data_IF_422186636258
#
_entry.id   IF_422186636258
#
_cell.length_a   1.000
_cell.length_b   1.000
_cell.length_c   1.000
_cell.angle_alpha   90.00
_cell.angle_beta   90.00
_cell.angle_gamma   90.00
#
_symmetry.space_group_name_H-M   'P 1'
#
loop_
_entity.id
_entity.type
_entity.pdbx_description
1 polymer ?
#
# COMPACT_ATOMS: atom_id res chain seq x y z
N UNK A 1 12.42 -7.01 32.99
CA UNK A 1 12.38 -5.64 32.10
C UNK A 1 13.70 -5.86 31.74
N UNK A 2 14.45 -6.05 31.88
CA UNK A 2 15.92 -5.76 31.53
C UNK A 2 16.54 -6.55 29.99
N UNK A 3 16.01 -7.79 29.84
CA UNK A 3 16.32 -8.47 28.42
C UNK A 3 15.60 -8.36 27.38
N UNK A 4 14.95 -7.36 27.39
CA UNK A 4 14.43 -6.64 25.80
C UNK A 4 15.00 -5.49 25.79
N UNK A 5 15.81 -4.70 26.46
CA UNK A 5 16.51 -3.65 26.74
C UNK A 5 17.97 -3.82 25.95
N UNK A 6 18.60 -5.03 26.30
CA UNK A 6 19.93 -5.21 25.97
C UNK A 6 19.84 -5.99 24.67
N UNK A 7 18.90 -6.69 24.08
CA UNK A 7 18.64 -7.00 22.88
C UNK A 7 18.36 -6.13 21.68
N UNK A 8 17.68 -4.90 21.98
CA UNK A 8 17.72 -4.06 21.02
C UNK A 8 18.58 -3.20 21.22
N UNK A 9 19.76 -2.98 22.11
CA UNK A 9 21.15 -2.19 21.85
C UNK A 9 22.08 -2.75 20.89
N UNK A 10 22.11 -4.56 21.31
CA UNK A 10 22.62 -4.76 20.37
C UNK A 10 22.19 -5.04 18.75
N UNK A 11 21.14 -4.92 18.72
CA UNK A 11 20.21 -4.93 17.24
C UNK A 11 21.22 -3.74 16.19
N UNK A 12 21.65 -2.44 17.31
CA UNK A 12 21.87 -1.37 16.43
C UNK A 12 23.48 -0.71 17.10
N UNK A 13 24.14 -2.02 17.63
CA UNK A 13 25.73 -1.60 18.22
C UNK A 13 26.63 -2.94 18.13
N UNK A 14 27.60 -3.16 17.80
CA UNK A 14 28.44 -3.88 18.32
C UNK A 14 29.50 -3.32 19.37
N UNK A 15 30.37 -3.91 20.23
CA UNK A 15 31.45 -3.32 20.80
C UNK A 15 32.20 -2.42 20.29
N UNK A 16 32.78 -3.19 18.67
CA UNK A 16 33.90 -2.73 17.60
C UNK A 16 33.05 -1.63 17.55
N UNK A 17 31.99 -1.73 16.91
CA UNK A 17 31.40 -0.51 16.38
C UNK A 17 31.22 0.59 16.87
N UNK A 18 30.99 0.49 18.36
CA UNK A 18 30.91 1.38 19.44
C UNK A 18 32.22 2.35 19.70
N UNK A 19 33.25 1.33 19.87
CA UNK A 19 34.77 1.92 20.30
C UNK A 19 34.96 2.74 18.66
N UNK A 20 34.54 2.36 17.74
CA UNK A 20 35.13 3.03 16.09
C UNK A 20 34.06 4.68 16.10
N UNK A 21 33.26 4.10 16.72
CA UNK A 21 32.23 6.00 16.94
C UNK A 21 33.00 6.53 17.88
N UNK A 22 32.85 6.17 19.22
CA UNK A 22 33.71 7.04 20.01
C UNK A 22 35.58 7.32 19.53
N UNK A 23 36.25 6.80 18.51
CA UNK A 23 37.02 7.09 18.38
C UNK A 23 36.97 8.41 17.32
N UNK A 24 35.49 8.42 16.16
CA UNK A 24 35.56 9.15 15.59
C UNK A 24 36.13 10.75 14.93
N UNK A 25 35.91 11.68 16.52
CA UNK A 25 36.49 12.62 16.72
C UNK A 25 38.18 12.89 16.42
N UNK A 26 38.79 11.91 16.79
CA UNK A 26 40.25 11.77 17.09
C UNK A 26 40.98 11.11 15.41
N UNK A 27 40.08 10.61 14.26
CA UNK A 27 40.35 10.27 13.52
C UNK A 27 40.81 11.46 12.42
N UNK A 28 41.72 11.36 11.78
CA UNK A 28 42.57 11.97 10.54
C UNK A 28 41.08 12.39 9.46
N UNK A 29 41.26 13.78 9.24
CA UNK A 29 39.45 14.01 8.55
C UNK A 29 39.53 12.92 7.59
N UNK A 30 40.62 12.70 6.46
CA UNK A 30 40.65 11.63 5.09
C UNK A 30 40.02 10.40 5.96
N UNK A 31 40.06 10.07 6.95
CA UNK A 31 39.43 8.69 7.81
C UNK A 31 37.97 8.94 8.41
N UNK A 32 38.04 10.12 8.81
CA UNK A 32 36.39 10.14 9.46
C UNK A 32 35.46 9.64 8.49
N UNK A 33 35.23 10.07 7.04
CA UNK A 33 33.83 9.37 6.42
C UNK A 33 34.13 8.09 5.65
N UNK A 34 35.45 7.48 6.15
CA UNK A 34 35.96 5.85 5.32
C UNK A 34 34.99 5.61 6.93
N UNK A 35 35.75 5.91 8.26
CA UNK A 35 35.13 4.66 9.26
C UNK A 35 33.81 5.32 9.78
N UNK A 36 32.82 6.51 9.64
CA UNK A 36 31.75 6.76 9.85
C UNK A 36 30.79 5.70 8.96
N UNK A 37 31.13 5.83 7.33
CA UNK A 37 30.39 4.87 6.77
C UNK A 37 30.52 3.46 6.91
N UNK A 38 31.64 3.14 7.15
CA UNK A 38 31.92 1.46 7.94
C UNK A 38 30.78 1.26 9.31
N UNK A 39 30.72 1.97 9.75
CA UNK A 39 29.83 2.25 11.20
C UNK A 39 28.58 1.90 10.83
N UNK A 40 27.96 2.82 9.83
CA UNK A 40 26.78 2.60 9.87
C UNK A 40 26.31 1.52 8.54
N UNK A 41 27.28 1.50 7.58
CA UNK A 41 27.39 0.06 7.13
C UNK A 41 27.10 -1.58 8.32
N UNK A 42 28.09 -1.29 9.16
CA UNK A 42 28.03 -2.25 10.28
C UNK A 42 26.80 -2.26 10.83
N UNK A 43 26.35 -1.36 11.32
CA UNK A 43 25.02 -1.37 12.18
C UNK A 43 23.73 -1.79 11.33
N UNK A 44 23.89 -1.52 9.65
CA UNK A 44 23.01 -2.03 8.96
C UNK A 44 22.95 -3.48 8.77
N UNK A 45 24.00 -4.25 8.50
CA UNK A 45 24.34 -5.20 8.97
C UNK A 45 23.80 -6.40 9.71
N UNK A 46 24.20 -5.75 11.26
CA UNK A 46 23.81 -6.28 12.17
C UNK A 46 22.08 -6.40 12.20
N UNK A 47 21.56 -4.96 11.79
CA UNK A 47 20.02 -5.12 11.68
C UNK A 47 19.45 -6.39 10.40
N UNK A 48 20.08 -6.69 9.50
CA UNK A 48 19.74 -7.20 8.51
C UNK A 48 19.64 -8.78 8.82
N UNK A 49 21.05 -9.21 9.36
CA UNK A 49 21.01 -10.47 10.32
C UNK A 49 19.39 -10.71 11.31
N UNK A 50 19.30 -9.51 11.97
CA UNK A 50 18.25 -9.68 13.04
C UNK A 50 16.65 -9.98 12.09
N UNK A 51 16.83 -9.59 11.16
CA UNK A 51 15.88 -9.78 9.91
C UNK A 51 15.17 -11.30 9.22
N UNK A 52 16.22 -12.00 9.88
CA UNK A 52 16.24 -13.47 9.79
C UNK A 52 15.29 -14.42 11.14
N UNK A 53 15.12 -13.94 11.79
CA UNK A 53 14.46 -14.08 12.81
C UNK A 53 12.44 -13.66 12.77
N UNK A 54 11.87 -14.38 12.42
CA UNK A 54 10.33 -14.34 12.75
C UNK A 54 9.85 -13.25 13.91
N UNK A 55 10.40 -13.50 14.93
CA UNK A 55 9.75 -12.75 16.37
C UNK A 55 10.29 -10.95 15.81
N UNK A 56 11.39 -11.10 15.47
CA UNK A 56 11.91 -9.68 15.07
C UNK A 56 10.99 -9.26 13.55
N UNK A 57 11.03 -9.62 12.93
CA UNK A 57 10.10 -9.21 11.74
C UNK A 57 8.71 -9.19 12.25
N UNK A 58 8.15 -10.15 12.76
CA UNK A 58 6.67 -9.60 13.47
C UNK A 58 6.60 -8.60 14.91
N UNK A 59 7.71 -8.07 15.18
CA UNK A 59 7.83 -7.20 16.32
C UNK A 59 7.79 -5.84 15.66
N UNK A 60 8.77 -5.45 14.42
CA UNK A 60 8.31 -4.55 13.42
C UNK A 60 6.90 -4.45 12.31
N UNK A 61 6.26 -5.73 12.43
CA UNK A 61 5.24 -5.25 11.84
C UNK A 61 5.53 -5.80 10.41
N UNK A 62 6.71 -6.17 9.81
CA UNK A 62 7.04 -6.83 8.44
C UNK A 62 6.73 -8.26 8.88
N UNK A 63 5.77 -8.92 9.21
CA UNK A 63 5.36 -10.19 8.94
C UNK A 63 3.88 -10.51 7.95
N UNK A 64 4.37 -9.63 7.48
CA UNK A 64 2.92 -9.55 6.35
C UNK A 64 2.55 -10.77 5.62
N UNK A 65 2.06 -12.29 5.99
CA UNK A 65 1.76 -13.19 5.89
C UNK A 65 0.74 -13.52 4.89
N UNK A 66 -0.43 -12.51 5.12
CA UNK A 66 -1.47 -11.53 4.25
C UNK A 66 -2.03 -10.40 4.16
N UNK A 67 -0.58 -9.77 3.34
CA UNK A 67 -0.67 -8.51 2.63
C UNK A 67 -1.35 -8.80 1.25
N UNK A 68 -2.70 -7.70 1.20
CA UNK A 68 -3.59 -7.58 0.32
C UNK A 68 -2.78 -6.49 -0.60
N UNK A 69 -2.92 -6.54 -2.13
CA UNK A 69 -2.56 -5.51 -2.91
C UNK A 69 -3.27 -4.18 -2.33
N UNK A 70 -4.76 -3.78 -1.96
CA UNK A 70 -4.98 -3.03 -1.24
C UNK A 70 -4.86 -2.38 -0.52
N UNK A 71 -3.90 -3.25 0.86
CA UNK A 71 -3.45 -2.73 1.66
C UNK A 71 -1.74 -1.95 1.66
N UNK A 72 -0.74 -2.73 0.79
CA UNK A 72 0.09 -2.36 0.23
C UNK A 72 -0.11 -0.93 -0.47
N UNK A 73 -1.20 -1.21 -1.36
CA UNK A 73 -1.42 0.45 -2.68
C UNK A 73 -2.37 1.67 -1.12
N UNK A 74 -3.06 0.97 -0.09
CA UNK A 74 -3.33 1.85 0.68
C UNK A 74 -1.76 2.68 1.39
N UNK A 75 -1.43 1.76 1.95
CA UNK A 75 0.17 2.41 2.30
C UNK A 75 1.12 2.76 1.58
N UNK A 76 1.48 2.43 0.23
CA UNK A 76 2.28 3.37 -0.57
C UNK A 76 1.14 4.39 -0.43
N UNK A 77 0.24 5.01 -0.95
CA UNK A 77 -0.57 6.07 -1.43
C UNK A 77 0.43 7.56 0.14
N UNK A 78 0.47 7.03 1.18
CA UNK A 78 0.85 7.56 2.15
C UNK A 78 1.89 8.53 2.42
N UNK A 79 2.93 7.36 1.74
CA UNK A 79 3.98 8.20 0.94
C UNK A 79 4.51 8.65 -0.33
N UNK A 80 3.35 8.46 -1.35
CA UNK A 80 3.35 8.97 -2.32
C UNK A 80 3.26 10.49 -2.87
N UNK A 81 3.83 10.81 -3.78
CA UNK A 81 3.70 12.27 -4.28
C UNK A 81 2.46 12.61 -4.71
N UNK A 82 1.87 13.65 -4.48
CA UNK A 82 0.09 14.40 -4.56
C UNK A 82 -0.20 13.33 -5.98
N UNK A 83 0.19 13.68 -7.01
CA UNK A 83 0.41 12.87 -7.99
C UNK A 83 -0.18 11.71 -8.07
N UNK A 84 1.03 10.59 -8.53
CA UNK A 84 0.86 9.53 -8.02
C UNK A 84 -0.17 9.02 -6.59
N UNK A 85 -0.31 9.64 -5.78
CA UNK A 85 -1.75 9.19 -4.05
C UNK A 85 -2.52 9.21 -5.14
N UNK A 86 -3.40 10.34 -6.21
CA UNK A 86 -4.90 10.12 -6.96
C UNK A 86 -4.80 8.91 -7.51
N UNK A 87 -3.85 8.24 -8.55
CA UNK A 87 -3.65 7.35 -9.38
C UNK A 87 -3.54 6.24 -8.81
N UNK A 88 -3.14 5.90 -7.21
CA UNK A 88 -2.99 4.77 -6.29
C UNK A 88 -4.91 4.79 -5.82
N UNK A 89 -5.25 6.09 -5.47
CA UNK A 89 -6.82 6.39 -5.28
C UNK A 89 -7.93 6.00 -6.38
N UNK A 90 -7.73 6.24 -7.56
CA UNK A 90 -8.64 5.96 -8.56
C UNK A 90 -8.02 4.48 -8.40
N UNK A 91 -6.99 3.53 -8.71
CA UNK A 91 -6.74 2.05 -8.58
C UNK A 91 -7.73 1.39 -7.30
N UNK A 92 -7.42 1.68 -5.80
CA UNK A 92 -8.27 1.53 -5.34
C UNK A 92 -9.45 1.35 -5.11
N UNK A 93 -10.18 2.65 -5.50
CA UNK A 93 -12.00 2.86 -6.06
C UNK A 93 -12.57 1.45 -7.21
N UNK A 94 -11.29 1.96 -8.45
CA UNK A 94 -11.60 0.54 -9.11
C UNK A 94 -11.49 -1.19 -8.41
N UNK A 95 -10.60 -1.74 -8.00
CA UNK A 95 -10.49 -2.33 -7.11
C UNK A 95 -11.46 -2.83 -5.95
N UNK A 96 -12.37 -1.73 -5.65
CA UNK A 96 -13.44 -1.93 -4.44
C UNK A 96 -14.58 -1.89 -5.18
N UNK A 97 -14.93 -1.68 -6.59
CA UNK A 97 -15.90 -1.28 -7.12
C UNK A 97 -16.15 -3.06 -7.89
N UNK A 98 -14.44 -3.94 -8.35
CA UNK A 98 -15.08 -4.56 -8.58
C UNK A 98 -15.39 -6.21 -7.81
N UNK A 99 -14.74 -6.26 -6.63
CA UNK A 99 -15.03 -6.89 -5.85
C UNK A 99 -16.21 -6.70 -5.39
N UNK A 100 -16.89 -5.52 -5.31
CA UNK A 100 -18.34 -5.60 -4.91
C UNK A 100 -19.29 -6.46 -6.21
N UNK A 101 -18.90 -5.73 -7.34
CA UNK A 101 -19.28 -6.91 -8.49
C UNK A 101 -19.29 -8.29 -8.41
N UNK A 102 -17.94 -8.44 -8.22
CA UNK A 102 -17.67 -9.87 -8.28
C UNK A 102 -18.66 -11.22 -6.78
N UNK A 103 -18.89 -9.70 -5.61
CA UNK A 103 -19.79 -10.66 -4.79
C UNK A 103 -21.09 -10.64 -4.91
N UNK A 104 -21.54 -9.96 -5.71
CA UNK A 104 -23.20 -9.75 -6.44
C UNK A 104 -23.33 -10.72 -7.38
N UNK A 105 -22.45 -10.98 -8.55
CA UNK A 105 -22.24 -12.10 -9.41
C UNK A 105 -22.64 -13.15 -8.44
N UNK A 106 -21.29 -13.73 -7.44
CA UNK A 106 -21.27 -14.64 -6.92
C UNK A 106 -22.83 -14.90 -5.80
N UNK A 107 -22.68 -13.34 -5.36
CA UNK A 107 -24.76 -14.01 -4.59
C UNK A 107 -25.85 -14.57 -5.36
N UNK A 108 -26.07 -13.88 -6.93
CA UNK A 108 -26.58 -14.37 -7.67
C UNK A 108 -26.35 -15.75 -8.17
N UNK A 109 -25.61 -16.38 -8.26
CA UNK A 109 -25.07 -17.58 -8.71
C UNK A 109 -25.26 -18.47 -7.75
N UNK A 110 -24.92 -18.20 -6.45
CA UNK A 110 -25.45 -19.02 -5.05
C UNK A 110 -26.72 -18.93 -4.85
N UNK A 111 -27.67 -17.86 -5.40
CA UNK A 111 -29.26 -18.25 -5.03
C UNK A 111 -30.01 -17.71 -6.55
N UNK A 112 -30.17 -18.75 -6.98
CA UNK A 112 -30.35 -18.82 -8.41
C UNK A 112 -32.02 -18.17 -8.56
N UNK A 113 -32.82 -18.27 -7.40
CA UNK A 113 -33.79 -17.97 -6.79
C UNK A 113 -34.26 -16.37 -6.89
N UNK A 114 -33.17 -15.77 -6.71
CA UNK A 114 -32.97 -13.94 -6.74
C UNK A 114 -33.13 -13.72 -8.11
N UNK A 115 -32.71 -14.65 -9.31
CA UNK A 115 -33.24 -14.09 -10.55
C UNK A 115 -34.30 -14.38 -11.31
N UNK A 116 -35.50 -14.97 -10.42
CA UNK A 116 -36.44 -14.62 -10.63
C UNK A 116 -37.66 -13.05 -10.89
N UNK A 117 -38.17 -13.16 -12.55
CA UNK A 117 -38.52 -11.71 -12.59
C UNK A 117 -39.01 -10.68 -12.12
N UNK A 118 -39.44 -9.54 -12.45
CA UNK A 118 -39.81 -8.83 -11.56
C UNK A 118 -41.08 -9.24 -11.00
N UNK A 119 -41.53 -9.88 -10.09
CA UNK A 119 -42.90 -10.29 -9.70
C UNK A 119 -43.19 -8.87 -8.54
N UNK A 120 -43.72 -7.85 -8.75
CA UNK A 120 -44.68 -7.06 -8.18
C UNK A 120 -44.21 -7.06 -6.66
N UNK A 121 -43.31 -6.24 -6.40
CA UNK A 121 -42.83 -5.37 -4.94
C UNK A 121 -42.05 -4.16 -5.14
N UNK A 122 -42.45 -3.01 -5.57
CA UNK A 122 -40.99 -1.93 -5.93
C UNK A 122 -40.68 -1.11 -4.52
N UNK A 123 -39.85 -2.18 -3.95
CA UNK A 123 -39.45 -1.56 -2.64
C UNK A 123 -37.26 -2.00 -2.89
N UNK A 124 -37.14 -3.47 -2.98
CA UNK A 124 -35.88 -3.59 -3.32
C UNK A 124 -34.85 -3.37 -4.65
N UNK A 125 -35.57 -3.26 -5.07
CA UNK A 125 -34.86 -2.71 -6.56
C UNK A 125 -34.71 -1.44 -6.25
N UNK A 126 -35.56 -0.47 -6.06
CA UNK A 126 -35.47 0.42 -5.68
C UNK A 126 -34.00 1.14 -4.78
N UNK A 127 -33.89 0.79 -3.84
CA UNK A 127 -32.19 0.91 -2.73
C UNK A 127 -31.50 0.82 -3.51
N UNK A 128 -31.05 -0.31 -4.28
CA UNK A 128 -29.80 -0.38 -4.91
C UNK A 128 -29.16 0.68 -6.32
N UNK A 129 -30.74 1.30 -7.06
CA UNK A 129 -30.77 2.16 -8.12
C UNK A 129 -30.51 3.41 -7.33
N UNK A 130 -30.89 3.33 -5.99
CA UNK A 130 -30.80 4.83 -4.88
C UNK A 130 -28.99 5.15 -4.32
N UNK A 131 -28.03 3.71 -4.18
CA UNK A 131 -27.42 3.72 -3.19
C UNK A 131 -26.25 4.19 -4.42
N UNK A 132 -26.31 4.06 -6.00
CA UNK A 132 -25.80 4.42 -6.88
C UNK A 132 -25.15 5.98 -7.21
N UNK A 133 -26.30 6.20 -7.26
CA UNK A 133 -26.14 7.83 -7.27
C UNK A 133 -25.69 8.59 -5.83
N UNK A 134 -25.66 8.32 -4.70
CA UNK A 134 -25.74 8.48 -3.63
C UNK A 134 -24.23 8.37 -3.10
N UNK A 135 -23.26 7.32 -4.10
CA UNK A 135 -22.06 7.09 -3.89
C UNK A 135 -21.17 7.57 -4.85
N UNK A 136 -21.64 7.89 -6.33
CA UNK A 136 -21.24 8.90 -6.77
C UNK A 136 -21.04 10.54 -6.30
N UNK A 137 -22.25 11.04 -6.12
CA UNK A 137 -22.33 12.17 -5.25
C UNK A 137 -21.27 12.04 -4.06
N UNK A 138 -20.93 11.48 -3.38
CA UNK A 138 -19.73 11.71 -2.05
C UNK A 138 -18.20 11.54 -2.93
N UNK A 139 -18.41 11.36 -4.39
CA UNK A 139 -16.64 10.79 -4.89
C UNK A 139 -16.51 12.64 -5.28
N UNK A 140 -17.25 13.37 -5.47
CA UNK A 140 -16.89 15.09 -6.01
C UNK A 140 -16.22 15.88 -5.21
N UNK A 141 -14.79 16.37 -5.26
CA UNK A 141 -15.02 17.53 -4.87
C UNK A 141 -15.09 18.64 -5.68
N UNK A 142 -15.55 19.63 -5.54
CA UNK A 142 -16.48 20.59 -5.66
C UNK A 142 -16.28 21.37 -7.10
N UNK A 143 -16.89 22.00 -7.66
CA UNK A 143 -16.88 22.92 -8.96
C UNK A 143 -16.79 22.34 -10.20
N UNK A 144 -17.07 21.94 -10.99
CA UNK A 144 -17.81 22.50 -12.63
C UNK A 144 -16.69 23.54 -12.92
N UNK A 145 -15.76 23.12 -14.16
CA UNK A 145 -15.58 23.91 -15.22
C UNK A 145 -14.86 22.93 -16.77
N UNK A 146 -15.67 23.77 -17.97
CA UNK A 146 -15.33 23.19 -19.08
C UNK A 146 -14.06 22.51 -20.08
N UNK A 147 -14.63 21.39 -20.84
CA UNK A 147 -13.99 20.78 -22.12
C UNK A 147 -12.27 20.20 -21.68
N UNK A 148 -12.85 18.94 -22.63
CA UNK A 148 -11.74 17.73 -23.23
C UNK A 148 -11.61 16.62 -22.60
N UNK A 149 -12.64 15.95 -23.28
CA UNK A 149 -12.63 14.25 -22.64
C UNK A 149 -11.02 13.10 -23.26
N UNK A 150 -10.03 13.50 -22.21
CA UNK A 150 -8.96 12.95 -22.11
C UNK A 150 -8.77 10.99 -22.47
N UNK A 151 -9.70 10.56 -22.37
CA UNK A 151 -10.12 9.22 -22.15
C UNK A 151 -10.06 8.00 -23.42
N UNK A 152 -10.62 8.91 -24.38
CA UNK A 152 -11.08 8.09 -25.63
C UNK A 152 -9.37 7.80 -26.28
N UNK A 153 -7.76 8.29 -26.45
CA UNK A 153 -7.04 8.50 -27.11
C UNK A 153 -6.30 7.00 -26.30
N UNK A 154 -6.20 7.43 -25.18
CA UNK A 154 -5.63 5.67 -24.53
C UNK A 154 -6.19 4.63 -24.32
N UNK A 155 -7.24 4.24 -24.65
CA UNK A 155 -8.11 3.34 -24.59
C UNK A 155 -7.57 2.34 -26.17
N UNK A 156 -7.88 3.63 -27.18
CA UNK A 156 -7.52 3.10 -28.48
C UNK A 156 -5.93 2.78 -29.44
N UNK A 157 -5.57 3.26 -28.15
CA UNK A 157 -3.78 3.25 -28.80
C UNK A 157 -3.31 1.84 -27.70
N UNK A 158 -3.91 1.50 -26.73
CA UNK A 158 -3.57 0.20 -26.03
C UNK A 158 -5.01 -1.17 -27.27
N UNK A 159 -5.94 -0.72 -28.10
CA UNK A 159 -6.64 -1.62 -28.37
C UNK A 159 -5.64 -2.09 -30.02
N UNK A 160 -4.82 -0.83 -30.56
CA UNK A 160 -3.95 -0.68 -31.71
C UNK A 160 -2.46 -1.65 -31.66
N UNK A 161 -2.09 -1.08 -30.21
CA UNK A 161 -0.63 -2.19 -29.69
C UNK A 161 -1.05 -3.96 -29.64
N UNK A 162 -2.24 -4.16 -29.35
CA UNK A 162 -2.93 -5.44 -29.06
C UNK A 162 -3.55 -6.49 -29.78
N UNK A 163 -3.21 -5.48 -31.14
CA UNK A 163 -3.80 -6.29 -32.47
C UNK A 163 -2.86 -6.57 -33.81
N UNK A 164 -1.57 -6.67 -33.17
CA UNK A 164 -0.41 -7.00 -33.78
C UNK A 164 0.27 -8.13 -33.44
#
# INVERSE_FOLDING_TARGET
>A
MDQKQTHWEHFFRDDSSNMLEDALPYLPPTLKKSAALYIKLHELQNIMEDFDDEDTLSACGLDQNNASLEMMLTAMRMRAPKETSKQIDQILQMMKMAKMYQSYQDFLQANPNANASPGNSSADSDMMAKLMPLFMSQSQPEKQEAANAPNSDLLNQINQILKK
#
